data_IF_770945753278
#
_entry.id   IF_770945753278
#
_cell.length_a   1.000
_cell.length_b   1.000
_cell.length_c   1.000
_cell.angle_alpha   90.00
_cell.angle_beta   90.00
_cell.angle_gamma   90.00
#
_symmetry.space_group_name_H-M   'P 1'
#
loop_
_entity.id
_entity.type
_entity.pdbx_description
1 polymer ?
#
# COMPACT_ATOMS: atom_id res chain seq x y z
N UNK A 1 -6.09 -16.40 -10.13
CA UNK A 1 -6.66 -14.97 -9.81
C UNK A 1 -6.09 -13.87 -10.53
N UNK A 2 -6.78 -13.04 -11.28
CA UNK A 2 -6.78 -11.98 -12.15
C UNK A 2 -6.85 -10.60 -10.97
N UNK A 3 -5.88 -9.90 -10.94
CA UNK A 3 -5.53 -8.52 -9.78
C UNK A 3 -4.46 -7.75 -10.26
N UNK A 4 -5.21 -6.25 -10.31
CA UNK A 4 -3.93 -5.11 -10.92
C UNK A 4 -3.77 -4.54 -9.29
N UNK A 5 -3.11 -4.36 -8.71
CA UNK A 5 -2.46 -3.85 -7.28
C UNK A 5 -1.35 -2.73 -7.73
N UNK A 6 -1.56 -1.74 -7.21
CA UNK A 6 -0.69 -0.12 -7.58
C UNK A 6 -0.11 0.08 -6.29
N UNK A 7 0.97 0.06 -6.03
CA UNK A 7 1.41 0.79 -4.30
C UNK A 7 1.93 1.96 -4.88
N UNK A 8 1.85 3.16 -4.48
CA UNK A 8 2.54 4.11 -4.20
C UNK A 8 2.83 5.01 -2.74
N UNK A 9 3.68 5.77 -3.37
CA UNK A 9 4.37 6.51 -1.94
C UNK A 9 5.32 7.41 -2.14
N UNK A 10 6.08 7.94 -1.07
CA UNK A 10 7.83 8.12 -1.18
C UNK A 10 8.71 7.72 -0.85
N UNK A 11 9.59 7.71 -1.38
CA UNK A 11 11.10 6.92 -1.19
C UNK A 11 11.50 6.69 0.13
N UNK A 12 11.57 5.48 0.54
CA UNK A 12 11.89 5.65 1.76
C UNK A 12 10.51 4.91 3.16
N UNK A 13 9.30 4.89 2.51
CA UNK A 13 8.33 4.58 3.13
C UNK A 13 7.68 3.02 3.30
N UNK A 14 8.74 1.96 2.22
CA UNK A 14 8.78 0.39 1.91
C UNK A 14 7.92 0.16 1.21
N UNK A 15 7.33 0.46 0.14
CA UNK A 15 6.79 0.63 -1.07
C UNK A 15 7.15 -0.82 -1.70
N UNK A 16 8.42 -0.94 -2.14
CA UNK A 16 8.74 -2.19 -3.07
C UNK A 16 8.75 -3.18 -1.82
N UNK A 17 9.00 -3.08 -0.95
CA UNK A 17 9.06 -4.30 0.32
C UNK A 17 7.44 -4.92 0.09
N UNK A 18 6.92 -4.26 0.26
CA UNK A 18 5.32 -4.10 -0.09
C UNK A 18 5.05 -4.64 -1.18
N UNK A 19 5.31 -4.16 -2.03
CA UNK A 19 4.80 -5.17 -3.54
C UNK A 19 5.63 -6.26 -3.71
N UNK A 20 7.22 -6.45 -3.69
CA UNK A 20 7.56 -7.78 -3.29
C UNK A 20 7.01 -9.09 -2.70
N UNK A 21 6.48 -8.59 -1.30
CA UNK A 21 5.48 -9.44 -0.27
C UNK A 21 4.35 -10.34 -1.14
N UNK A 22 3.39 -9.41 -1.70
CA UNK A 22 2.66 -9.44 -2.20
C UNK A 22 2.82 -10.30 -4.00
N UNK A 23 3.72 -9.90 -4.68
CA UNK A 23 4.30 -10.62 -5.81
C UNK A 23 4.40 -12.44 -5.55
N UNK A 24 5.44 -12.00 -4.66
CA UNK A 24 5.87 -13.50 -3.94
C UNK A 24 4.78 -14.66 -3.47
N UNK A 25 3.95 -13.72 -2.49
CA UNK A 25 2.80 -14.81 -2.21
C UNK A 25 1.65 -15.15 -3.45
N UNK A 26 1.71 -14.44 -4.11
CA UNK A 26 0.52 -14.93 -5.53
C UNK A 26 1.22 -16.04 -6.45
N UNK A 27 2.94 -15.99 -6.15
CA UNK A 27 3.28 -16.76 -6.87
C UNK A 27 3.46 -17.73 -6.03
N UNK A 28 3.51 -18.22 -4.76
CA UNK A 28 3.21 -18.82 -4.02
C UNK A 28 1.75 -20.10 -4.08
N UNK A 29 0.76 -19.31 -4.24
CA UNK A 29 -0.15 -19.60 -4.22
C UNK A 29 -0.78 -20.10 -6.00
N UNK A 30 0.68 -20.20 -6.69
CA UNK A 30 0.35 -20.70 -8.12
C UNK A 30 0.14 -19.35 -9.03
N UNK A 31 0.13 -18.34 -9.05
CA UNK A 31 -0.25 -17.12 -9.92
C UNK A 31 0.76 -16.49 -10.37
N UNK A 32 0.85 -16.57 -11.75
CA UNK A 32 1.54 -15.72 -12.28
C UNK A 32 1.67 -14.19 -12.21
N UNK A 33 2.64 -13.95 -12.09
CA UNK A 33 2.88 -12.33 -11.65
C UNK A 33 3.46 -11.69 -12.38
N UNK A 34 3.35 -10.44 -12.87
CA UNK A 34 4.13 -9.74 -13.64
C UNK A 34 4.23 -7.92 -12.83
N UNK A 35 5.88 -7.45 -12.39
CA UNK A 35 5.43 -6.28 -11.46
C UNK A 35 6.50 -4.92 -12.10
N UNK A 36 6.62 -4.03 -11.77
CA UNK A 36 7.38 -3.19 -12.46
C UNK A 36 7.45 -2.31 -11.31
N UNK A 37 8.53 -1.67 -11.19
CA UNK A 37 8.91 -0.41 -9.99
C UNK A 37 8.85 1.14 -10.60
N UNK A 38 8.50 1.82 -10.43
CA UNK A 38 8.58 3.55 -11.14
C UNK A 38 9.68 4.23 -10.04
N UNK A 39 10.61 4.41 -9.90
CA UNK A 39 11.53 5.58 -9.14
C UNK A 39 11.91 6.54 -9.31
N UNK A 40 11.22 7.43 -8.39
CA UNK A 40 12.33 8.59 -8.97
C UNK A 40 13.28 9.16 -9.39
N UNK A 41 13.97 10.17 -9.20
CA UNK A 41 15.38 10.29 -9.35
C UNK A 41 15.62 10.40 -7.68
N UNK A 42 14.88 10.90 -6.90
CA UNK A 42 15.53 10.80 -5.27
C UNK A 42 14.75 9.82 -4.60
N UNK A 43 16.10 9.57 -4.29
CA UNK A 43 16.02 7.97 -3.50
C UNK A 43 15.48 8.35 -2.27
N UNK A 44 14.70 9.51 -1.28
CA UNK A 44 14.11 10.36 -1.02
C UNK A 44 13.44 11.56 -0.88
N UNK A 45 11.98 10.74 -0.27
CA UNK A 45 10.98 11.92 -0.90
C UNK A 45 10.71 11.77 -2.24
N UNK A 46 11.06 11.39 -3.52
CA UNK A 46 10.56 10.90 -4.48
C UNK A 46 9.18 10.23 -4.52
N UNK A 47 8.69 10.53 -5.43
CA UNK A 47 7.84 9.48 -6.26
C UNK A 47 8.02 8.07 -6.28
N UNK A 48 7.75 7.11 -5.54
CA UNK A 48 7.62 5.95 -6.04
C UNK A 48 6.35 5.09 -6.37
N UNK A 49 5.84 4.56 -7.42
CA UNK A 49 4.89 3.53 -7.67
C UNK A 49 5.73 2.15 -8.31
N UNK A 50 5.01 1.12 -7.58
CA UNK A 50 5.28 -0.26 -8.06
C UNK A 50 3.92 -0.96 -8.39
N UNK A 51 3.85 -1.68 -9.64
CA UNK A 51 2.86 -2.36 -10.00
C UNK A 51 2.65 -3.57 -9.94
N UNK A 52 1.98 -3.87 -9.54
CA UNK A 52 1.87 -5.38 -9.19
C UNK A 52 0.59 -6.70 -10.29
N UNK A 53 0.95 -6.73 -11.23
CA UNK A 53 -0.38 -7.42 -11.96
C UNK A 53 -0.28 -9.20 -11.88
N UNK A 54 -1.29 -9.71 -10.76
CA UNK A 54 -1.43 -10.99 -11.06
C UNK A 54 -2.37 -11.62 -11.65
N UNK A 55 -2.15 -12.70 -12.75
CA UNK A 55 -3.19 -13.66 -13.46
C UNK A 55 -2.10 -13.11 -14.56
N UNK A 56 -3.15 -13.81 -15.79
CA UNK A 56 -2.42 -13.33 -17.51
C UNK A 56 -2.72 -11.78 -17.59
N UNK A 57 -0.92 -11.68 -17.80
CA UNK A 57 -0.62 -9.82 -18.74
C UNK A 57 0.55 -9.77 -19.39
N UNK A 58 0.31 -9.34 -20.26
CA UNK A 58 1.18 -8.61 -21.61
C UNK A 58 2.05 -7.72 -21.30
N UNK A 59 1.79 -7.03 -20.07
CA UNK A 59 2.78 -5.94 -19.79
C UNK A 59 3.05 -5.79 -17.96
N UNK A 60 4.00 -5.54 -17.41
CA UNK A 60 3.98 -5.47 -16.20
C UNK A 60 3.30 -3.96 -15.92
N UNK A 61 2.99 -3.23 -16.30
CA UNK A 61 2.36 -1.90 -16.36
C UNK A 61 0.97 -1.77 -15.98
N UNK A 62 0.57 -1.57 -15.25
CA UNK A 62 -1.15 -1.41 -15.09
C UNK A 62 -1.61 -0.44 -15.72
N UNK A 63 -2.54 -0.70 -17.17
CA UNK A 63 -3.17 0.55 -17.44
C UNK A 63 -3.88 1.19 -16.53
N UNK A 64 -4.59 2.39 -17.25
CA UNK A 64 -5.50 3.65 -16.58
C UNK A 64 -6.76 2.95 -16.43
N UNK A 65 -7.36 3.04 -15.24
CA UNK A 65 -8.58 2.72 -15.31
C UNK A 65 -8.57 1.01 -14.45
N UNK A 66 -7.68 0.19 -14.51
CA UNK A 66 -7.75 -1.30 -14.40
C UNK A 66 -7.45 -1.69 -13.11
N UNK A 67 -6.74 -0.89 -12.29
CA UNK A 67 -6.47 -1.25 -10.70
C UNK A 67 -7.42 -1.73 -9.88
N UNK A 68 -7.31 -2.60 -9.35
CA UNK A 68 -8.38 -3.35 -8.53
C UNK A 68 -8.42 -2.85 -7.21
N UNK A 69 -6.86 -2.01 -6.54
CA UNK A 69 -6.56 -1.89 -5.35
C UNK A 69 -5.37 -0.79 -5.38
N UNK A 70 -5.80 0.16 -4.88
CA UNK A 70 -4.22 0.82 -4.77
C UNK A 70 -4.07 1.01 -2.93
N UNK A 71 -2.94 0.62 -2.96
CA UNK A 71 -2.06 0.81 -1.76
C UNK A 71 -1.00 1.81 -1.60
N UNK A 72 -1.87 3.16 -0.45
CA UNK A 72 -0.72 4.27 -0.84
C UNK A 72 -0.36 4.72 0.47
N UNK A 73 0.91 4.98 0.36
CA UNK A 73 1.56 5.16 1.84
C UNK A 73 1.41 6.65 1.73
N UNK A 74 0.70 7.63 1.05
CA UNK A 74 0.23 9.27 1.29
C UNK A 74 -0.58 9.57 0.69
N UNK A 75 -1.11 10.59 0.59
CA UNK A 75 -2.25 11.11 0.70
C UNK A 75 -1.80 11.71 -1.04
N UNK A 76 -1.27 12.76 -0.87
CA UNK A 76 -1.08 13.23 -2.77
C UNK A 76 -0.71 12.22 -3.36
N UNK A 77 0.10 10.91 -3.24
CA UNK A 77 0.41 10.18 -3.96
C UNK A 77 -0.72 9.23 -4.42
N UNK A 78 -1.46 8.94 -3.46
CA UNK A 78 -3.01 8.27 -3.68
C UNK A 78 -3.52 8.91 -4.94
N UNK A 79 -4.15 10.42 -4.77
CA UNK A 79 -4.63 11.12 -5.53
C UNK A 79 -4.10 11.21 -7.59
N UNK A 80 -2.12 11.35 -6.92
CA UNK A 80 -1.93 11.60 -8.40
C UNK A 80 -1.98 10.36 -9.04
N UNK A 81 -2.26 8.78 -8.56
CA UNK A 81 -2.20 7.43 -8.70
C UNK A 81 -3.88 7.49 -8.81
N UNK A 82 -4.60 7.71 -8.60
CA UNK A 82 -6.30 7.46 -8.92
C UNK A 82 -6.73 7.42 -10.34
N UNK A 83 -5.98 7.78 -11.00
CA UNK A 83 -6.59 7.18 -12.68
C UNK A 83 -6.48 6.00 -13.14
N UNK A 84 -5.84 5.47 -12.32
CA UNK A 84 -5.28 4.00 -12.71
C UNK A 84 -6.76 2.63 -11.68
N UNK A 85 -7.39 3.35 -10.62
CA UNK A 85 -8.11 3.08 -10.38
C UNK A 85 -9.33 2.66 -11.19
N UNK A 86 -9.80 1.29 -10.66
CA UNK A 86 -11.17 1.13 -12.02
C UNK A 86 -12.43 1.23 -11.20
N UNK A 87 -13.61 1.46 -12.05
CA UNK A 87 -14.78 1.12 -11.19
C UNK A 87 -14.86 0.19 -10.60
N UNK A 88 -15.69 0.54 -8.98
CA UNK A 88 -15.44 -0.52 -7.92
C UNK A 88 -14.22 -0.80 -7.39
N UNK A 89 -13.09 -0.42 -7.56
CA UNK A 89 -11.80 -0.42 -7.19
C UNK A 89 -11.35 0.40 -5.66
N UNK A 90 -10.94 0.19 -5.28
CA UNK A 90 -10.66 0.56 -3.70
C UNK A 90 -9.12 0.83 -3.52
N UNK A 91 -9.12 2.41 -2.51
CA UNK A 91 -7.84 2.87 -2.28
C UNK A 91 -7.91 2.53 -0.59
N UNK A 92 -6.67 2.38 -0.34
CA UNK A 92 -6.05 2.20 0.68
C UNK A 92 -5.22 3.16 1.53
N UNK A 93 -5.38 4.25 2.20
CA UNK A 93 -4.42 5.12 2.10
C UNK A 93 -3.90 5.45 3.78
N UNK A 94 -2.84 5.35 3.92
CA UNK A 94 -2.33 6.54 5.55
C UNK A 94 -2.54 7.81 5.03
N UNK A 95 -3.41 8.46 6.21
CA UNK A 95 -3.72 9.45 6.48
C UNK A 95 -2.10 10.80 6.73
N UNK A 96 -1.51 10.14 7.21
CA UNK A 96 -0.37 10.68 7.90
C UNK A 96 0.77 11.24 6.32
N UNK A 97 0.36 12.69 6.02
CA UNK A 97 1.57 12.94 4.79
C UNK A 97 3.02 13.17 5.11
N UNK A 98 3.66 13.37 3.94
CA UNK A 98 5.16 13.44 3.72
C UNK A 98 5.14 14.73 3.07
N UNK A 99 5.26 15.58 4.07
CA UNK A 99 6.08 17.20 3.39
C UNK A 99 6.75 16.75 2.36
N UNK A 100 6.67 17.59 1.14
CA UNK A 100 7.93 17.33 0.51
C UNK A 100 8.92 18.25 0.83
N UNK A 101 9.96 18.26 -0.28
CA UNK A 101 11.43 19.18 0.15
C UNK A 101 10.77 20.85 0.09
N UNK A 102 10.73 20.85 -0.85
CA UNK A 102 9.78 21.68 -1.61
C UNK A 102 8.94 22.69 -0.38
N UNK A 103 8.15 21.91 0.42
CA UNK A 103 7.50 22.65 1.21
C UNK A 103 7.76 23.76 2.56
N UNK A 104 8.98 22.97 2.83
CA UNK A 104 9.88 23.59 3.43
C UNK A 104 10.48 24.99 2.91
N UNK A 105 10.42 25.37 1.54
CA UNK A 105 10.37 26.46 1.20
C UNK A 105 8.94 27.42 0.74
N UNK A 106 8.22 26.90 1.07
CA UNK A 106 6.88 27.71 0.56
C UNK A 106 5.75 26.90 1.42
N UNK A 107 5.73 27.37 2.65
CA UNK A 107 4.58 26.69 4.26
C UNK A 107 3.16 26.93 2.93
N UNK A 108 2.62 25.63 2.43
CA UNK A 108 1.84 25.75 1.73
C UNK A 108 0.39 25.41 2.63
N UNK A 109 1.03 24.68 3.64
CA UNK A 109 0.10 24.11 4.80
C UNK A 109 -0.27 23.03 4.42
N UNK A 110 0.43 22.09 3.73
CA UNK A 110 -0.30 20.52 3.34
C UNK A 110 -0.02 19.82 4.36
N UNK A 111 -1.45 19.29 4.79
CA UNK A 111 -1.79 18.42 5.81
C UNK A 111 -2.37 16.87 4.99
N UNK A 112 -2.50 16.90 4.15
CA UNK A 112 -3.21 15.89 3.33
C UNK A 112 -4.81 16.01 3.41
N UNK A 113 -5.54 16.20 4.03
CA UNK A 113 -6.58 16.45 4.58
C UNK A 113 -7.47 16.83 3.39
N UNK A 114 -7.39 17.96 2.42
CA UNK A 114 -8.04 18.24 1.52
C UNK A 114 -7.84 16.92 -0.17
N UNK A 115 -6.83 16.09 0.35
CA UNK A 115 -6.31 15.02 -1.10
C UNK A 115 -7.39 13.80 -0.42
N UNK A 116 -7.57 13.46 0.77
CA UNK A 116 -8.46 12.77 1.84
C UNK A 116 -9.69 12.66 1.34
N UNK A 117 -10.44 14.02 1.62
CA UNK A 117 -11.91 14.27 1.58
C UNK A 117 -12.10 14.10 -0.08
N UNK A 118 -11.46 14.15 -1.26
CA UNK A 118 -11.04 14.09 -2.16
C UNK A 118 -11.31 12.77 -3.05
N UNK A 119 -10.37 11.60 -2.26
CA UNK A 119 -10.21 10.44 -2.24
C UNK A 119 -11.84 9.47 -1.83
N UNK A 120 -12.19 9.55 -0.82
CA UNK A 120 -13.40 9.68 0.12
C UNK A 120 -14.66 9.79 -1.02
N UNK A 121 -14.59 11.14 -1.46
CA UNK A 121 -15.57 11.68 -2.38
C UNK A 121 -15.87 10.69 -4.21
N UNK A 122 -14.68 10.19 -4.22
CA UNK A 122 -14.32 9.49 -6.27
C UNK A 122 -14.57 7.78 -5.52
N UNK A 123 -14.00 7.42 -4.61
CA UNK A 123 -14.37 5.83 -4.76
C UNK A 123 -13.98 5.27 -3.29
N UNK A 124 -14.43 3.78 -3.44
CA UNK A 124 -14.24 3.04 -1.79
C UNK A 124 -12.44 3.56 -0.68
N UNK A 125 -12.77 3.76 0.33
CA UNK A 125 -11.62 4.58 0.64
C UNK A 125 -11.40 4.01 1.98
N UNK A 126 -10.34 3.34 2.49
CA UNK A 126 -9.74 3.16 3.58
C UNK A 126 -8.63 3.76 4.14
N UNK A 127 -9.00 4.76 5.10
CA UNK A 127 -8.05 5.61 5.16
C UNK A 127 -7.41 4.90 6.78
N UNK A 128 -6.06 4.90 6.80
CA UNK A 128 -5.61 4.78 8.10
C UNK A 128 -4.75 5.17 8.50
N UNK A 129 -4.57 5.51 9.80
CA UNK A 129 -3.29 6.38 10.70
C UNK A 129 -1.93 5.26 11.04
N UNK A 130 -0.96 5.41 9.83
CA UNK A 130 0.07 5.32 10.20
C UNK A 130 0.67 5.49 11.55
N UNK A 131 0.62 6.68 12.30
CA UNK A 131 1.25 6.78 13.84
C UNK A 131 0.42 6.23 14.76
N UNK A 132 -1.13 5.96 14.67
CA UNK A 132 -1.57 5.30 15.49
C UNK A 132 -1.51 4.06 15.72
N UNK A 133 -1.35 3.46 14.17
CA UNK A 133 -1.34 1.60 14.28
C UNK A 133 0.06 1.26 14.61
N UNK A 134 0.89 2.30 14.41
CA UNK A 134 2.37 1.79 14.66
C UNK A 134 3.03 2.50 16.22
N UNK A 135 2.03 2.90 16.95
CA UNK A 135 1.98 3.47 18.29
C UNK A 135 2.72 2.07 19.09
N UNK A 136 2.01 0.98 18.88
CA UNK A 136 2.58 -0.36 20.29
C UNK A 136 3.81 -0.71 19.86
N UNK A 137 4.26 -0.05 18.67
CA UNK A 137 5.40 -1.05 17.80
C UNK A 137 6.94 -0.19 17.93
N UNK A 138 6.63 1.15 18.47
CA UNK A 138 7.57 2.27 18.81
C UNK A 138 8.75 2.92 17.43
N UNK A 139 7.70 2.58 16.42
CA UNK A 139 8.29 3.05 15.06
C UNK A 139 6.95 3.13 13.66
N UNK A 140 6.97 3.80 12.99
CA UNK A 140 6.35 4.29 11.57
C UNK A 140 7.20 3.55 10.55
N UNK A 141 8.12 2.56 10.53
CA UNK A 141 8.52 1.39 9.87
C UNK A 141 7.60 0.62 9.65
N UNK A 142 7.29 -0.04 10.52
CA UNK A 142 6.30 -1.16 10.63
C UNK A 142 4.96 -0.34 9.74
N UNK A 143 4.64 0.30 9.30
CA UNK A 143 3.44 0.59 8.63
C UNK A 143 3.54 -0.51 7.01
N UNK A 144 4.64 -0.20 6.55
CA UNK A 144 4.62 -1.64 5.11
C UNK A 144 3.55 -2.63 5.37
N UNK A 145 4.01 -3.06 6.22
CA UNK A 145 3.42 -4.43 6.68
C UNK A 145 1.71 -4.43 7.19
N UNK A 146 1.97 -2.98 8.00
CA UNK A 146 0.56 -3.13 8.98
C UNK A 146 -0.67 -2.53 7.58
N UNK A 147 -0.11 -1.72 6.35
CA UNK A 147 -1.13 -1.35 5.33
C UNK A 147 -1.15 -2.99 4.04
N UNK A 148 -0.13 -3.77 4.59
CA UNK A 148 -0.32 -5.33 4.07
C UNK A 148 -1.38 -5.90 4.90
N UNK A 149 -1.56 -5.95 5.62
CA UNK A 149 -3.04 -6.85 6.72
C UNK A 149 -4.13 -6.11 6.71
N UNK A 150 -3.99 -4.56 6.50
CA UNK A 150 -5.37 -3.76 5.61
C UNK A 150 -5.99 -4.61 4.58
N UNK A 151 -4.94 -4.55 3.35
CA UNK A 151 -5.49 -5.26 2.23
C UNK A 151 -6.05 -6.71 2.43
N UNK A 152 -5.69 -7.20 3.40
CA UNK A 152 -5.99 -8.82 3.39
C UNK A 152 -6.91 -8.57 4.00
N UNK A 153 -7.32 -7.88 5.38
CA UNK A 153 -8.38 -8.14 5.91
C UNK A 153 -9.84 -6.98 4.98
N UNK A 154 -9.51 -6.74 4.28
CA UNK A 154 -10.47 -6.12 3.62
C UNK A 154 -11.33 -7.43 2.57
N UNK A 155 -10.50 -8.76 2.29
CA UNK A 155 -10.98 -9.83 2.03
C UNK A 155 -10.32 -9.40 -0.04
N UNK A 156 -10.55 -8.48 -0.42
CA UNK A 156 -10.62 -7.95 -1.32
C UNK A 156 -8.94 -8.29 -2.69
N UNK A 157 -7.94 -8.62 -1.77
CA UNK A 157 -6.89 -8.78 -2.51
C UNK A 157 -7.01 -10.06 -2.56
N UNK A 158 -7.29 -10.86 -2.13
CA UNK A 158 -7.12 -12.62 -2.76
C UNK A 158 -5.96 -13.27 -2.61
N UNK A 159 -5.33 -12.77 -1.59
CA UNK A 159 -4.32 -13.66 -0.94
C UNK A 159 -3.95 -13.99 0.42
N UNK A 160 -4.45 -15.27 0.42
CA UNK A 160 -4.15 -15.74 2.35
C UNK A 160 -3.36 -15.52 3.12
N UNK A 161 -3.94 -14.71 4.25
CA UNK A 161 -3.12 -14.24 5.16
C UNK A 161 -2.06 -15.14 5.87
N UNK A 162 -2.13 -16.44 5.51
CA UNK A 162 -0.58 -17.47 6.27
C UNK A 162 0.18 -17.51 4.72
N UNK A 163 -0.09 -16.75 3.79
CA UNK A 163 0.89 -17.06 2.46
C UNK A 163 1.67 -15.83 2.70
N UNK A 164 0.73 -14.40 2.97
CA UNK A 164 1.83 -13.01 3.27
C UNK A 164 2.73 -13.12 4.27
N UNK A 165 2.02 -13.92 6.15
CA UNK A 165 3.07 -14.24 6.59
C UNK A 165 4.28 -14.85 6.86
N UNK A 166 4.24 -16.10 5.58
CA UNK A 166 5.33 -16.98 5.78
C UNK A 166 6.46 -15.52 4.64
N UNK A 167 6.25 -15.00 3.77
CA UNK A 167 7.03 -14.12 3.14
C UNK A 167 7.13 -12.88 3.89
N UNK A 168 6.68 -12.71 4.78
CA UNK A 168 7.28 -11.60 5.96
C UNK A 168 7.99 -11.97 6.76
N UNK A 169 7.75 -13.34 6.97
CA UNK A 169 9.38 -14.27 7.65
C UNK A 169 10.22 -14.23 7.13
N UNK A 170 10.20 -14.68 5.24
CA UNK A 170 11.41 -14.98 5.03
C UNK A 170 12.06 -13.50 4.40
N UNK A 171 11.44 -12.59 4.32
CA UNK A 171 11.96 -10.93 4.08
C UNK A 171 12.86 -10.21 5.29
N UNK A 172 11.85 -10.24 6.13
CA UNK A 172 12.34 -9.38 7.35
C UNK A 172 13.10 -10.43 8.44
N UNK A 173 14.36 -9.33 8.93
CA UNK A 173 15.03 -9.68 9.50
C UNK A 173 15.14 -10.68 11.19
N UNK A 174 15.45 -11.54 11.19
CA UNK A 174 14.84 -12.43 12.37
C UNK A 174 14.01 -11.90 13.35
N UNK A 175 15.01 -10.89 14.02
CA UNK A 175 14.86 -10.33 15.10
C UNK A 175 13.62 -9.05 15.60
N UNK A 176 13.10 -8.68 14.14
CA UNK A 176 12.45 -8.32 13.85
C UNK A 176 10.57 -8.78 13.24
N UNK A 177 10.35 -10.00 12.89
CA UNK A 177 9.92 -11.03 12.55
C UNK A 177 8.66 -10.89 13.48
N UNK A 178 8.16 -11.15 14.71
CA UNK A 178 7.21 -11.16 15.62
C UNK A 178 6.45 -9.48 15.68
N UNK A 179 7.55 -8.48 15.42
CA UNK A 179 6.82 -7.07 15.70
C UNK A 179 6.54 -7.19 14.19
N UNK A 180 6.52 -7.37 13.18
CA UNK A 180 6.31 -6.87 11.35
C UNK A 180 4.82 -8.12 11.47
N UNK A 181 5.02 -9.05 12.16
CA UNK A 181 3.36 -10.13 12.22
C UNK A 181 2.37 -9.08 13.20
N UNK A 182 2.92 -9.13 14.53
CA UNK A 182 1.88 -8.12 15.00
C UNK A 182 1.31 -6.70 14.47
N UNK A 183 2.29 -6.13 13.89
CA UNK A 183 1.86 -5.28 12.90
C UNK A 183 1.27 -4.86 11.90
N UNK A 184 1.24 -6.88 11.44
CA UNK A 184 0.18 -7.57 10.23
C UNK A 184 -0.76 -7.48 11.05
N UNK A 185 -1.49 -7.94 12.05
CA UNK A 185 -2.12 -8.25 12.89
C UNK A 185 -3.20 -7.06 13.12
N UNK A 186 -2.57 -6.16 12.98
CA UNK A 186 -3.33 -4.65 13.55
C UNK A 186 -4.04 -4.08 12.20
N UNK A 187 -3.01 -4.29 11.42
CA UNK A 187 -3.68 -3.63 9.96
C UNK A 187 -5.28 -4.66 9.63
N UNK A 188 -5.01 -6.32 9.69
CA UNK A 188 -5.66 -6.90 9.23
C UNK A 188 -6.88 -6.82 10.40
N UNK A 189 -6.96 -6.36 11.52
CA UNK A 189 -8.14 -5.95 12.29
C UNK A 189 -8.66 -4.71 11.97
N UNK A 190 -8.13 -3.49 11.19
CA UNK A 190 -8.38 -2.54 10.69
C UNK A 190 -9.02 -2.78 9.38
N UNK A 191 -8.76 -3.36 8.50
CA UNK A 191 -9.54 -4.05 6.96
C UNK A 191 -10.65 -4.56 7.79
N UNK A 192 -10.95 -5.64 8.41
CA UNK A 192 -11.76 -6.28 8.78
C UNK A 192 -13.41 -5.09 9.24
N UNK A 193 -13.23 -4.48 10.03
CA UNK A 193 -14.07 -3.43 10.10
C UNK A 193 -14.69 -2.74 8.29
N UNK A 194 -13.62 -2.55 7.41
CA UNK A 194 -14.44 -2.06 6.31
C UNK A 194 -15.48 -2.60 5.77
N UNK A 195 -15.32 -4.05 5.75
CA UNK A 195 -16.69 -5.10 4.78
C UNK A 195 -17.84 -4.98 5.92
N UNK A 196 -17.66 -4.65 7.10
CA UNK A 196 -18.66 -4.71 7.99
C UNK A 196 -19.76 -3.33 7.89
N UNK A 197 -19.41 -2.02 7.20
CA UNK A 197 -19.87 -0.54 6.99
C UNK A 197 -20.20 -1.03 5.34
#
# INVERSE_FOLDING_TARGET
>A
MNKNILICGVGGQGTVLASKIIAASAMIEGSAVHSAETIGMAQRGGSVTSHVRIGEAYSPLIPYGTADMILAFEPAEAVRNLIYLKKGGIVIVNSVPVKPVTESLADTGYDGTAMLEYLKSKCGCVVIDAKKICEPFGSSRYFNIAILGVAVGTDRLGISKETILKEIEKRVPSKFVETNKAAFFAGYGEGEKYETE
#
